data_IF_121732965801
#
_entry.id   IF_121732965801
#
_cell.length_a   1.000
_cell.length_b   1.000
_cell.length_c   1.000
_cell.angle_alpha   90.00
_cell.angle_beta   90.00
_cell.angle_gamma   90.00
#
_symmetry.space_group_name_H-M   'P 1'
#
loop_
_entity.id
_entity.type
_entity.pdbx_description
1 polymer ?
#
# COMPACT_ATOMS: atom_id res chain seq x y z
N UNK A 1 -2.96 -22.19 19.19
CA UNK A 1 -2.17 -20.99 18.97
C UNK A 1 -1.92 -20.96 17.23
N UNK A 2 -1.90 -22.09 17.14
CA UNK A 2 -1.74 -22.33 15.99
C UNK A 2 -2.58 -22.08 14.88
N UNK A 3 -3.66 -22.01 15.13
CA UNK A 3 -5.22 -21.63 14.53
C UNK A 3 -4.94 -19.45 14.08
N UNK A 4 -4.15 -19.25 15.22
CA UNK A 4 -3.82 -17.62 15.06
C UNK A 4 -2.90 -17.16 14.10
N UNK A 5 -1.77 -18.20 14.39
CA UNK A 5 -0.59 -18.04 13.68
C UNK A 5 -0.78 -18.83 12.43
N UNK A 6 -1.02 -19.24 11.36
CA UNK A 6 -1.45 -20.06 10.53
C UNK A 6 -1.52 -18.91 9.12
N UNK A 7 -1.27 -18.80 8.31
CA UNK A 7 -1.74 -18.32 7.28
C UNK A 7 -3.26 -18.78 7.43
N UNK A 8 -4.14 -17.54 7.05
CA UNK A 8 -5.55 -17.62 6.71
C UNK A 8 -6.27 -17.74 5.39
N UNK A 9 -6.90 -18.66 5.11
CA UNK A 9 -7.33 -18.22 3.62
C UNK A 9 -8.24 -17.48 3.54
N UNK A 10 -8.19 -16.90 2.05
CA UNK A 10 -8.37 -15.62 1.35
C UNK A 10 -10.18 -15.61 1.36
N UNK A 11 -11.16 -16.81 1.20
CA UNK A 11 -11.77 -16.58 1.90
C UNK A 11 -12.94 -16.83 3.85
N UNK A 12 -12.08 -16.52 4.43
CA UNK A 12 -11.73 -16.09 5.56
C UNK A 12 -11.47 -14.71 5.41
N UNK A 13 -9.93 -14.08 5.13
CA UNK A 13 -10.02 -12.70 4.94
C UNK A 13 -10.32 -12.08 4.38
N UNK A 14 -11.37 -11.79 3.65
CA UNK A 14 -12.38 -11.39 2.80
C UNK A 14 -13.46 -11.02 3.50
N UNK A 15 -13.96 -11.85 4.23
CA UNK A 15 -15.42 -11.50 4.92
C UNK A 15 -14.47 -11.00 6.53
N UNK A 16 -13.99 -10.84 6.82
CA UNK A 16 -13.22 -10.07 7.86
C UNK A 16 -12.97 -8.59 7.34
N UNK A 17 -12.30 -8.55 6.24
CA UNK A 17 -12.27 -7.07 5.96
C UNK A 17 -13.84 -6.50 5.63
N UNK A 18 -14.58 -7.13 5.07
CA UNK A 18 -15.91 -6.90 4.77
C UNK A 18 -16.81 -6.35 6.28
N UNK A 19 -16.10 -6.86 7.27
CA UNK A 19 -17.47 -6.70 8.37
C UNK A 19 -16.94 -5.50 8.82
N UNK A 20 -15.20 -5.33 8.93
CA UNK A 20 -14.29 -4.15 9.38
C UNK A 20 -14.75 -2.50 8.96
N UNK A 21 -15.07 -3.12 7.05
CA UNK A 21 -15.61 -2.15 6.40
C UNK A 21 -16.94 -1.54 6.71
N UNK A 22 -17.97 -2.47 7.03
CA UNK A 22 -19.04 -2.71 7.02
C UNK A 22 -19.48 -1.95 8.70
N UNK A 23 -18.41 -1.80 9.75
CA UNK A 23 -18.67 -1.76 11.09
C UNK A 23 -17.95 -0.46 10.64
N UNK A 24 -17.10 0.56 10.00
CA UNK A 24 -16.62 1.78 10.28
C UNK A 24 -17.69 2.49 9.02
N UNK A 25 -18.51 1.71 8.29
CA UNK A 25 -19.73 2.59 7.36
C UNK A 25 -20.98 2.93 8.46
N UNK A 26 -20.94 1.70 9.07
CA UNK A 26 -22.34 1.96 10.24
C UNK A 26 -21.87 2.97 11.28
N UNK A 27 -20.72 3.13 11.74
CA UNK A 27 -20.08 4.00 12.67
C UNK A 27 -19.81 5.84 11.92
N UNK A 28 -20.37 5.80 10.38
CA UNK A 28 -20.18 6.90 9.96
C UNK A 28 -18.98 7.45 9.25
N UNK A 29 -17.90 6.42 9.72
CA UNK A 29 -16.48 6.57 9.43
C UNK A 29 -16.36 6.55 8.04
N UNK A 30 -15.11 7.25 7.13
CA UNK A 30 -14.15 6.87 6.68
C UNK A 30 -13.50 5.95 6.07
N UNK A 31 -13.00 4.88 5.21
CA UNK A 31 -11.92 4.30 4.88
C UNK A 31 -11.37 4.54 3.88
N UNK A 32 -9.98 5.33 4.43
CA UNK A 32 -8.96 5.74 2.91
C UNK A 32 -7.78 6.02 3.88
N UNK A 33 -6.78 5.64 3.12
CA UNK A 33 -5.34 5.85 3.73
C UNK A 33 -4.38 7.23 2.99
N UNK A 34 -5.07 7.07 1.69
CA UNK A 34 -4.30 8.96 0.98
C UNK A 34 -4.44 9.80 1.26
N UNK A 35 -6.28 10.34 1.80
CA UNK A 35 -6.39 11.19 2.91
C UNK A 35 -5.74 11.76 3.81
N UNK A 36 -4.70 10.51 4.73
CA UNK A 36 -3.78 10.96 5.25
C UNK A 36 -2.66 11.54 4.96
N UNK A 37 -2.26 11.01 3.74
CA UNK A 37 -1.21 12.17 3.38
C UNK A 37 -0.86 13.34 3.54
N UNK A 38 -2.47 13.71 2.54
CA UNK A 38 -2.95 15.00 2.65
C UNK A 38 -2.85 15.82 3.48
N UNK A 39 -3.69 14.60 4.91
CA UNK A 39 -3.83 15.75 6.28
C UNK A 39 -2.02 16.07 6.69
N UNK A 40 -1.28 14.89 6.71
CA UNK A 40 -0.21 14.65 7.30
C UNK A 40 0.71 16.59 6.42
N UNK A 41 0.45 16.77 5.28
CA UNK A 41 0.76 17.60 4.64
C UNK A 41 0.51 18.80 5.25
N UNK A 42 -1.25 19.30 5.47
CA UNK A 42 -1.49 20.08 5.98
C UNK A 42 -1.37 20.72 7.35
N UNK A 43 -0.86 19.44 8.40
CA UNK A 43 -0.42 19.35 9.85
C UNK A 43 0.93 19.77 9.93
N UNK A 44 2.00 19.50 8.52
CA UNK A 44 3.61 20.11 8.26
C UNK A 44 3.64 21.70 7.74
N UNK A 45 2.13 22.44 7.67
CA UNK A 45 2.16 23.09 7.23
C UNK A 45 2.25 24.34 5.73
N UNK A 46 1.68 22.84 5.03
CA UNK A 46 2.31 23.02 3.52
C UNK A 46 1.06 23.88 3.15
N UNK A 47 -0.19 24.20 3.51
CA UNK A 47 -1.25 25.16 3.60
C UNK A 47 -1.04 26.21 3.33
N UNK A 48 0.58 26.95 3.94
CA UNK A 48 1.66 28.29 3.80
C UNK A 48 1.68 28.16 2.12
N UNK A 49 2.30 27.28 1.07
CA UNK A 49 2.12 27.31 0.23
C UNK A 49 1.29 27.21 -1.36
N UNK A 50 0.20 26.03 -1.02
CA UNK A 50 -0.56 26.21 -1.46
C UNK A 50 -2.48 25.99 -0.75
N UNK A 51 -2.90 26.78 -1.57
CA UNK A 51 -4.74 26.69 -1.00
C UNK A 51 -5.18 25.02 -0.86
N UNK A 52 -4.54 24.18 -1.78
CA UNK A 52 -4.74 22.79 -1.41
C UNK A 52 -5.21 22.20 -0.13
N UNK A 53 -4.13 22.53 0.61
CA UNK A 53 -3.65 22.13 1.94
C UNK A 53 -4.25 22.43 2.86
N UNK A 54 -5.35 23.86 2.91
CA UNK A 54 -5.80 24.71 3.66
C UNK A 54 -7.30 23.59 4.20
N UNK A 55 -7.18 22.33 4.41
CA UNK A 55 -8.24 21.82 4.97
C UNK A 55 -7.97 21.59 6.32
N UNK A 56 -9.42 20.99 6.98
CA UNK A 56 -9.68 21.12 8.20
C UNK A 56 -9.42 19.57 8.48
N UNK A 57 -8.08 18.84 8.98
CA UNK A 57 -7.47 17.96 8.86
C UNK A 57 -8.62 17.30 10.24
N UNK A 58 -9.32 17.85 11.14
CA UNK A 58 -9.94 17.01 12.51
C UNK A 58 -10.75 16.43 12.03
N UNK A 59 -11.61 16.89 10.73
CA UNK A 59 -12.51 16.21 9.40
C UNK A 59 -12.29 14.77 9.28
N UNK A 60 -10.70 14.48 8.77
CA UNK A 60 -10.21 13.02 8.87
C UNK A 60 -9.64 12.43 10.00
N UNK A 61 -9.74 12.67 11.37
CA UNK A 61 -8.79 12.27 12.53
C UNK A 61 -9.11 11.56 12.67
N UNK A 62 -10.17 9.96 12.27
CA UNK A 62 -10.35 9.13 12.54
C UNK A 62 -9.52 8.45 11.67
N UNK A 63 -9.25 8.64 10.19
CA UNK A 63 -8.28 8.23 9.32
C UNK A 63 -6.52 7.72 9.75
N UNK A 64 -6.65 8.75 10.75
CA UNK A 64 -5.20 8.81 11.59
C UNK A 64 -5.26 7.83 12.84
N UNK A 65 -6.08 7.72 13.12
CA UNK A 65 -6.14 6.80 14.52
C UNK A 65 -6.42 5.55 13.38
N UNK A 66 -6.62 5.33 12.52
CA UNK A 66 -6.99 3.85 11.14
C UNK A 66 -5.52 3.74 10.87
N UNK A 67 -4.62 4.56 10.49
CA UNK A 67 -3.07 4.25 10.20
C UNK A 67 -2.49 4.35 11.15
N UNK A 68 -2.58 4.93 12.45
CA UNK A 68 -1.50 4.46 13.65
C UNK A 68 -2.34 3.02 14.56
N UNK A 69 -3.48 2.31 13.90
CA UNK A 69 -3.83 1.20 14.20
C UNK A 69 -3.11 0.25 13.48
N UNK A 70 -3.14 0.54 12.17
CA UNK A 70 -2.46 -0.55 10.94
C UNK A 70 -1.12 -0.74 11.21
N UNK A 71 -0.17 0.51 11.59
CA UNK A 71 1.07 0.54 12.31
C UNK A 71 1.00 -0.46 13.05
N UNK A 72 0.60 -0.27 14.33
CA UNK A 72 0.72 -1.01 15.59
C UNK A 72 0.57 -2.29 15.26
N UNK A 73 -1.29 -2.75 14.12
CA UNK A 73 -1.24 -4.18 14.29
C UNK A 73 -0.05 -4.75 13.24
N UNK A 74 0.65 -4.11 12.12
CA UNK A 74 1.44 -4.77 11.65
C UNK A 74 2.79 -5.13 12.33
N UNK A 75 2.91 -4.03 13.50
CA UNK A 75 4.30 -4.03 13.95
C UNK A 75 3.98 -5.50 15.18
N UNK A 76 2.56 -5.54 15.67
CA UNK A 76 2.57 -6.93 15.86
C UNK A 76 2.52 -8.38 15.77
N UNK A 77 1.90 -7.54 14.24
CA UNK A 77 1.86 -9.02 13.29
C UNK A 77 3.62 -9.76 13.24
N UNK A 78 4.69 -8.71 12.67
CA UNK A 78 5.57 -8.87 12.13
C UNK A 78 6.46 -9.64 13.40
N UNK A 79 6.25 -9.28 15.23
CA UNK A 79 6.94 -9.86 15.65
C UNK A 79 6.52 -11.18 16.64
N UNK A 80 5.24 -10.97 16.60
CA UNK A 80 4.64 -11.93 17.92
C UNK A 80 3.46 -12.79 16.75
N UNK A 81 2.72 -12.68 15.50
CA UNK A 81 1.85 -13.54 14.82
C UNK A 81 2.80 -14.10 13.14
N UNK A 82 4.08 -14.04 13.54
CA UNK A 82 4.38 -13.93 11.71
C UNK A 82 5.05 -15.08 11.94
N UNK A 83 5.17 -16.69 12.00
CA UNK A 83 6.27 -17.72 12.49
C UNK A 83 7.30 -17.49 11.82
N UNK A 84 7.02 -17.73 10.15
CA UNK A 84 8.10 -17.17 9.58
C UNK A 84 7.98 -16.47 8.42
N UNK A 85 9.14 -15.54 8.10
CA UNK A 85 9.66 -14.75 7.23
C UNK A 85 9.35 -15.08 5.68
N UNK A 86 9.26 -16.41 4.93
CA UNK A 86 9.43 -16.96 4.33
C UNK A 86 8.19 -17.04 3.65
N UNK A 87 7.75 -15.83 2.50
CA UNK A 87 6.82 -16.45 1.70
C UNK A 87 6.57 -17.35 0.65
N UNK A 88 5.76 -18.01 0.55
CA UNK A 88 5.91 -19.18 -0.56
C UNK A 88 5.62 -18.65 -1.66
N UNK A 89 6.36 -18.23 -2.95
CA UNK A 89 5.95 -18.48 -3.95
C UNK A 89 6.36 -19.46 -4.86
N UNK A 90 5.64 -18.70 -6.57
CA UNK A 90 5.91 -19.90 -7.25
C UNK A 90 7.59 -19.83 -7.85
N UNK A 91 8.06 -21.23 -7.94
CA UNK A 91 9.43 -21.26 -8.53
C UNK A 91 9.81 -20.49 -9.30
N UNK A 92 8.73 -20.59 -10.95
CA UNK A 92 8.97 -20.08 -11.66
C UNK A 92 9.03 -18.04 -11.48
N UNK A 93 8.25 -18.25 -10.75
CA UNK A 93 9.06 -15.74 -10.45
C UNK A 93 9.69 -15.66 -9.18
N UNK A 94 10.45 -16.97 -8.77
CA UNK A 94 11.43 -16.92 -8.21
C UNK A 94 12.74 -17.13 -9.17
N UNK A 95 12.72 -17.34 -10.07
CA UNK A 95 13.41 -17.55 -11.15
C UNK A 95 13.75 -16.77 -11.95
N UNK A 96 12.54 -16.00 -12.71
CA UNK A 96 11.91 -14.83 -13.34
C UNK A 96 12.49 -13.52 -12.41
N UNK A 97 12.18 -13.48 -11.02
CA UNK A 97 13.16 -12.45 -10.66
C UNK A 97 14.57 -12.55 -10.26
N UNK A 98 15.23 -13.52 -10.22
CA UNK A 98 16.93 -13.71 -9.73
C UNK A 98 17.28 -13.66 -11.67
N UNK A 99 16.48 -13.59 -12.72
CA UNK A 99 16.98 -13.20 -13.98
C UNK A 99 17.06 -11.93 -13.78
N UNK A 100 16.66 -11.04 -13.33
CA UNK A 100 16.47 -9.47 -13.15
C UNK A 100 17.09 -9.15 -12.06
N UNK A 101 18.30 -9.72 -11.71
CA UNK A 101 19.07 -9.13 -10.21
C UNK A 101 18.38 -9.21 -8.81
N UNK A 102 17.24 -9.79 -8.69
CA UNK A 102 16.32 -10.20 -7.46
C UNK A 102 16.84 -11.72 -6.47
N UNK A 103 17.32 -11.68 -6.17
CA UNK A 103 18.33 -12.63 -5.29
C UNK A 103 17.17 -12.96 -4.31
N UNK A 104 17.08 -14.64 -3.94
CA UNK A 104 16.22 -14.74 -2.76
C UNK A 104 14.95 -14.68 -2.22
N UNK A 105 13.93 -14.34 -3.71
CA UNK A 105 12.76 -13.88 -3.71
C UNK A 105 11.77 -15.07 -2.90
N UNK A 106 11.29 -14.36 -1.84
CA UNK A 106 10.44 -14.98 -0.90
C UNK A 106 11.36 -15.34 0.60
N UNK A 107 12.51 -15.28 0.61
CA UNK A 107 13.29 -15.27 1.69
C UNK A 107 13.26 -14.70 2.89
N UNK A 108 12.18 -12.83 2.54
CA UNK A 108 12.24 -12.11 3.15
C UNK A 108 10.71 -11.69 2.38
N UNK A 109 9.73 -11.27 3.23
CA UNK A 109 8.56 -10.41 2.78
C UNK A 109 8.92 -9.38 1.94
N UNK A 110 9.70 -8.66 2.06
CA UNK A 110 10.20 -7.41 0.89
C UNK A 110 11.91 -7.87 0.34
N UNK A 111 12.15 -7.55 -0.97
CA UNK A 111 13.38 -7.78 -1.56
C UNK A 111 14.51 -6.50 -0.65
N UNK A 112 15.32 -6.84 -0.78
CA UNK A 112 16.35 -6.36 -0.04
C UNK A 112 17.41 -5.77 -0.70
N UNK A 113 17.17 -5.78 -2.04
CA UNK A 113 17.94 -5.03 -2.99
C UNK A 113 17.23 -3.66 -3.30
N UNK A 114 15.76 -3.40 -2.80
CA UNK A 114 15.33 -2.22 -2.81
C UNK A 114 15.00 -1.17 -1.08
N UNK A 115 14.84 -2.58 -0.73
CA UNK A 115 14.45 -1.96 0.92
C UNK A 115 15.11 -2.21 2.02
N UNK A 116 16.71 -2.56 1.80
CA UNK A 116 17.74 -2.36 2.58
C UNK A 116 17.94 -1.03 3.14
N UNK A 117 18.46 -1.40 4.16
CA UNK A 117 18.84 0.49 4.61
C UNK A 117 20.11 1.36 3.72
N UNK A 118 20.65 0.41 3.51
CA UNK A 118 22.46 0.70 2.36
C UNK A 118 21.97 0.64 0.89
N UNK A 119 20.39 -0.10 0.65
CA UNK A 119 20.66 0.18 -0.78
C UNK A 119 19.16 1.30 -0.64
N UNK A 120 18.77 1.99 0.14
CA UNK A 120 18.19 2.83 0.16
C UNK A 120 18.59 4.54 0.73
N UNK A 121 19.94 4.40 1.43
CA UNK A 121 20.79 5.19 1.21
C UNK A 121 21.79 5.34 0.12
N UNK A 122 21.86 4.66 -0.81
CA UNK A 122 22.22 4.30 -1.45
C UNK A 122 22.05 5.19 -2.83
N UNK A 123 22.47 6.16 -3.81
CA UNK A 123 22.21 7.15 -4.47
C UNK A 123 21.20 6.72 -5.92
N UNK A 124 21.29 5.22 -6.04
CA UNK A 124 20.60 4.61 -7.11
C UNK A 124 19.02 4.04 -6.40
N UNK A 125 19.09 3.60 -5.38
CA UNK A 125 18.14 3.27 -4.44
C UNK A 125 17.23 4.43 -3.89
N UNK A 126 18.04 5.37 -3.41
CA UNK A 126 16.98 6.74 -2.87
C UNK A 126 16.27 6.97 -4.41
N UNK A 127 16.89 7.47 -5.48
CA UNK A 127 16.66 8.06 -6.54
C UNK A 127 15.05 7.36 -7.17
N UNK A 128 15.25 5.74 -6.76
CA UNK A 128 14.31 4.69 -6.73
C UNK A 128 13.42 5.35 -6.32
N UNK A 129 13.46 5.11 -4.89
CA UNK A 129 12.25 5.57 -4.44
C UNK A 129 11.29 6.70 -4.24
N UNK A 130 12.23 7.85 -4.14
CA UNK A 130 11.94 9.19 -4.54
C UNK A 130 10.91 9.35 -5.92
N UNK A 131 11.44 8.94 -6.60
CA UNK A 131 10.32 8.71 -8.09
C UNK A 131 9.40 8.23 -7.71
N UNK A 132 9.48 6.55 -7.14
CA UNK A 132 8.28 5.98 -6.65
C UNK A 132 7.22 6.77 -6.23
N UNK A 133 7.57 7.58 -5.00
CA UNK A 133 6.98 7.95 -4.19
C UNK A 133 6.33 9.25 -4.53
N UNK A 134 6.97 10.22 -5.63
CA UNK A 134 6.26 10.73 -6.42
C UNK A 134 5.48 10.74 -7.68
N UNK A 135 5.34 9.62 -7.99
CA UNK A 135 4.91 8.84 -8.83
C UNK A 135 3.41 8.41 -8.26
N UNK A 136 3.49 7.63 -7.12
CA UNK A 136 2.46 7.03 -6.42
C UNK A 136 0.93 8.37 -5.80
N UNK A 137 2.11 9.07 -5.38
CA UNK A 137 1.41 10.64 -4.61
C UNK A 137 1.09 11.46 -5.88
N UNK A 138 1.62 11.52 -7.06
CA UNK A 138 0.21 12.30 -8.06
C UNK A 138 -0.29 11.64 -8.76
N UNK A 139 -0.17 10.22 -9.09
CA UNK A 139 -1.43 9.02 -9.51
C UNK A 139 -2.18 9.32 -8.58
N UNK A 140 -2.17 9.12 -7.41
CA UNK A 140 -3.86 8.63 -6.72
C UNK A 140 -4.08 9.84 -6.10
N UNK A 141 -3.63 11.66 -6.38
CA UNK A 141 -4.08 12.35 -6.65
C UNK A 141 -4.93 12.95 -7.85
N UNK A 142 -4.08 13.09 -9.12
CA UNK A 142 -5.14 12.56 -10.39
C UNK A 142 -6.32 11.61 -10.55
N UNK A 143 -5.76 10.54 -10.08
CA UNK A 143 -7.43 9.66 -9.75
C UNK A 143 -7.99 10.02 -8.94
N UNK A 144 -7.89 10.85 -8.17
CA UNK A 144 -8.51 11.20 -7.06
C UNK A 144 -9.05 10.18 -5.78
N UNK A 145 -7.93 9.09 -5.57
CA UNK A 145 -8.14 8.21 -4.66
C UNK A 145 -6.87 7.37 -4.87
N UNK A 146 -6.51 6.29 -3.84
CA UNK A 146 -5.19 5.35 -4.00
C UNK A 146 -6.61 3.96 -4.27
N UNK A 147 -5.54 2.62 -4.30
CA UNK A 147 -6.22 1.75 -4.24
C UNK A 147 -7.13 1.31 -3.18
N UNK A 148 -7.03 2.00 -1.69
CA UNK A 148 -8.07 1.52 -0.79
C UNK A 148 -8.95 1.80 -1.27
N UNK A 149 -9.36 3.66 -1.67
CA UNK A 149 -10.48 4.39 -2.54
C UNK A 149 -11.05 3.97 -3.80
N UNK A 150 -10.90 3.36 -4.42
CA UNK A 150 -11.50 3.08 -5.49
C UNK A 150 -11.48 1.29 -6.06
N UNK A 151 -10.57 0.48 -5.06
CA UNK A 151 -10.90 -0.77 -4.97
C UNK A 151 -11.59 -1.63 -4.32
N UNK A 152 -11.05 -1.09 -2.99
CA UNK A 152 -11.80 -2.10 -1.66
C UNK A 152 -13.25 -0.89 -1.46
N UNK A 153 -13.51 0.41 -1.62
CA UNK A 153 -14.80 1.32 -1.45
C UNK A 153 -15.58 1.26 -2.93
N UNK A 154 -14.89 1.56 -3.51
CA UNK A 154 -15.49 2.40 -4.97
C UNK A 154 -16.25 1.34 -5.76
N UNK A 155 -15.16 0.22 -6.16
CA UNK A 155 -15.95 -1.07 -6.98
C UNK A 155 -16.72 -1.62 -5.97
N UNK A 156 -17.17 -1.78 -4.57
CA UNK A 156 -17.97 -2.29 -3.67
C UNK A 156 -19.15 -1.41 -3.81
N UNK A 157 -19.33 0.03 -3.94
CA UNK A 157 -20.13 0.79 -4.60
C UNK A 157 -20.78 0.79 -5.81
N UNK A 158 -19.91 0.39 -7.16
CA UNK A 158 -20.40 -0.12 -8.21
C UNK A 158 -20.06 1.28 -8.96
N UNK A 159 -19.00 2.13 -8.38
CA UNK A 159 -18.40 3.06 -9.22
C UNK A 159 -17.61 3.29 -9.85
N UNK A 160 -18.30 3.62 -11.71
CA UNK A 160 -18.17 3.33 -12.90
C UNK A 160 -16.07 3.98 -12.25
N UNK A 161 -16.11 5.31 -12.10
CA UNK A 161 -14.94 6.11 -11.99
C UNK A 161 -14.05 5.10 -11.57
N UNK A 162 -14.59 4.53 -10.55
CA UNK A 162 -13.60 3.38 -9.61
C UNK A 162 -13.15 2.53 -10.29
N UNK A 163 -13.67 2.06 -11.27
CA UNK A 163 -13.60 0.62 -12.12
C UNK A 163 -12.48 0.98 -12.89
N UNK A 164 -12.48 2.42 -13.99
CA UNK A 164 -11.85 3.00 -14.60
C UNK A 164 -10.61 3.40 -14.15
N UNK A 165 -10.56 3.82 -13.27
CA UNK A 165 -8.89 3.84 -12.16
C UNK A 165 -8.73 2.49 -11.49
N UNK A 166 -9.04 1.39 -11.38
CA UNK A 166 -8.38 0.26 -10.58
C UNK A 166 -7.96 -0.40 -12.44
N UNK A 167 -8.94 -0.25 -13.73
CA UNK A 167 -8.22 -0.85 -14.18
C UNK A 167 -6.58 -0.07 -15.13
N UNK A 168 -6.81 1.02 -15.11
CA UNK A 168 -5.50 2.07 -14.97
C UNK A 168 -4.46 1.88 -14.30
N UNK A 169 -4.58 1.52 -12.74
CA UNK A 169 -3.48 0.66 -11.89
C UNK A 169 -2.96 -0.34 -12.29
N UNK A 170 -3.70 -1.20 -12.79
CA UNK A 170 -3.52 -3.08 -13.13
C UNK A 170 -2.72 -2.81 -14.50
N UNK A 171 -2.68 -1.53 -15.21
CA UNK A 171 -1.98 -1.68 -16.46
C UNK A 171 -1.00 -0.69 -16.45
N UNK A 172 -0.60 -0.24 -15.29
CA UNK A 172 0.64 0.78 -14.35
C UNK A 172 0.95 -0.40 -13.94
N UNK A 173 0.54 -1.20 -13.17
CA UNK A 173 1.72 -2.53 -12.01
C UNK A 173 1.95 -3.46 -13.22
N UNK A 174 1.38 -3.50 -14.30
CA UNK A 174 2.04 -4.65 -15.49
C UNK A 174 3.56 -3.71 -16.24
N UNK A 175 2.94 -2.43 -16.66
CA UNK A 175 4.13 -1.60 -17.57
C UNK A 175 4.96 -1.90 -16.25
N UNK A 176 5.28 -1.66 -14.90
CA UNK A 176 6.05 -1.45 -13.78
C UNK A 176 6.63 -3.00 -14.05
N UNK A 177 6.45 -4.02 -13.88
CA UNK A 177 6.53 -5.37 -13.45
C UNK A 177 6.84 -5.94 -14.56
N UNK A 178 6.47 -5.74 -16.17
CA UNK A 178 7.21 -6.41 -17.12
C UNK A 178 8.53 -5.74 -17.98
N UNK A 179 8.34 -4.03 -17.74
CA UNK A 179 8.97 -3.15 -18.68
C UNK A 179 9.81 -2.77 -17.76
N UNK A 180 9.56 -2.05 -16.38
CA UNK A 180 10.49 -0.80 -15.88
C UNK A 180 11.23 -1.96 -14.65
N UNK A 181 10.46 -2.83 -14.02
CA UNK A 181 11.55 -3.34 -13.48
C UNK A 181 12.63 -4.11 -13.51
N UNK A 182 12.85 -4.75 -14.94
CA UNK A 182 13.96 -5.30 -15.36
C UNK A 182 14.87 -3.95 -16.01
N UNK A 183 14.39 -2.99 -15.97
CA UNK A 183 15.60 -1.92 -16.31
C UNK A 183 16.20 -1.06 -15.77
N UNK A 184 15.51 -1.70 -14.09
CA UNK A 184 16.01 -0.63 -12.86
C UNK A 184 17.31 -1.85 -12.47
N UNK A 185 17.40 -3.04 -12.06
CA UNK A 185 17.59 -4.42 -12.18
C UNK A 185 18.02 -4.87 -12.44
#
# INVERSE_FOLDING_TARGET
MDFIMQPWAWFVAGPVIALVMFLMYYFGERFGVSSNLETFCTIGGAGKFTDYFKVDWKQNSWNLIFVLGAIVGGFISANWLTPTNEVVLNPQTVKDLADIGIQNAGSTYLPSEIFSIETMLSLKGFIVLLVAGVLVGFGARWAGGCTSGHAIVGLSNLELPSLIAVIGFFIGGLIMTWLILPLIF
#
